data_IF_341133595881
#
_entry.id   IF_341133595881
#
_cell.length_a   1.000
_cell.length_b   1.000
_cell.length_c   1.000
_cell.angle_alpha   90.00
_cell.angle_beta   90.00
_cell.angle_gamma   90.00
#
_symmetry.space_group_name_H-M   'P 1'
#
loop_
_entity.id
_entity.type
_entity.pdbx_description
1 polymer ?
#
# COMPACT_ATOMS: atom_id res chain seq x y z
N UNK A 1 22.44 54.04 37.67
CA UNK A 1 21.02 53.37 37.32
C UNK A 1 21.12 52.17 36.75
N UNK A 2 20.12 51.08 37.22
CA UNK A 2 20.13 49.42 37.06
C UNK A 2 19.94 49.39 35.68
N UNK A 3 21.15 48.52 35.19
CA UNK A 3 20.85 47.20 33.67
C UNK A 3 21.11 46.18 34.21
N UNK A 4 21.05 45.59 35.04
CA UNK A 4 21.10 43.88 35.85
C UNK A 4 19.58 43.00 35.89
N UNK A 5 18.63 44.08 35.20
CA UNK A 5 17.29 43.26 34.99
C UNK A 5 17.23 43.05 33.72
N UNK A 6 18.11 43.52 32.56
CA UNK A 6 18.07 43.05 30.84
C UNK A 6 18.87 41.79 31.43
N UNK A 7 20.16 41.61 31.82
CA UNK A 7 20.16 40.14 31.65
C UNK A 7 19.92 38.84 32.28
N UNK A 8 19.11 39.03 33.36
CA UNK A 8 18.26 38.38 34.12
C UNK A 8 17.09 37.69 33.19
N UNK A 9 16.42 38.58 32.09
CA UNK A 9 15.16 38.58 31.11
C UNK A 9 16.04 37.73 30.03
N UNK A 10 16.83 37.87 30.09
CA UNK A 10 17.86 37.01 28.13
C UNK A 10 17.95 35.58 28.67
N UNK A 11 18.18 35.32 29.79
CA UNK A 11 18.93 34.23 30.81
C UNK A 11 17.20 33.52 31.14
N UNK A 12 16.31 34.17 31.64
CA UNK A 12 15.01 33.13 31.74
C UNK A 12 14.84 32.53 30.38
N UNK A 13 14.37 33.65 29.52
CA UNK A 13 13.94 33.19 27.66
C UNK A 13 14.62 32.14 27.10
N UNK A 14 15.88 32.19 27.39
CA UNK A 14 17.25 31.00 26.98
C UNK A 14 16.85 29.32 27.67
N UNK A 15 16.59 29.80 28.80
CA UNK A 15 16.03 28.46 29.68
C UNK A 15 14.64 28.03 28.85
N UNK A 16 13.90 28.80 28.53
CA UNK A 16 12.61 28.17 28.26
C UNK A 16 12.75 27.86 26.38
N UNK A 17 13.42 28.57 26.05
CA UNK A 17 13.41 28.06 24.76
C UNK A 17 14.18 26.65 24.80
N UNK A 18 15.15 26.44 25.75
CA UNK A 18 15.65 25.21 25.90
C UNK A 18 15.09 23.90 26.37
N UNK A 19 13.66 24.46 27.26
CA UNK A 19 13.35 23.47 27.85
C UNK A 19 11.79 23.44 26.51
N UNK A 20 11.39 24.06 25.67
CA UNK A 20 10.60 24.00 24.49
C UNK A 20 10.79 22.70 23.85
N UNK A 21 12.20 22.90 23.63
CA UNK A 21 12.98 22.03 22.61
C UNK A 21 13.01 20.55 22.62
N UNK A 22 13.07 20.57 24.78
CA UNK A 22 13.20 19.01 24.67
C UNK A 22 11.33 18.62 25.03
N UNK A 23 10.58 19.31 25.37
CA UNK A 23 9.16 18.82 25.21
C UNK A 23 8.67 18.63 23.92
N UNK A 24 8.83 19.05 22.65
CA UNK A 24 8.86 18.80 21.11
C UNK A 24 9.40 17.70 20.91
N UNK A 25 10.56 17.38 21.33
CA UNK A 25 11.42 15.68 21.05
C UNK A 25 10.64 14.61 21.20
N UNK A 26 10.27 14.82 22.88
CA UNK A 26 9.52 13.79 23.53
C UNK A 26 8.17 13.08 23.12
N UNK A 27 7.62 13.99 22.50
CA UNK A 27 6.15 13.80 21.87
C UNK A 27 6.01 13.05 20.03
N UNK A 28 7.21 13.17 19.43
CA UNK A 28 7.19 12.10 18.34
C UNK A 28 7.40 10.70 19.37
N UNK A 29 6.25 10.21 19.53
CA UNK A 29 5.62 8.76 20.06
C UNK A 29 5.47 8.37 18.71
N UNK A 30 7.07 7.23 18.13
CA UNK A 30 6.71 7.02 17.01
C UNK A 30 5.57 6.08 16.88
N UNK A 31 4.52 6.55 16.10
CA UNK A 31 3.01 5.95 16.14
C UNK A 31 3.95 4.71 14.64
N UNK A 32 3.99 3.47 15.25
CA UNK A 32 4.35 2.71 14.78
C UNK A 32 3.43 2.22 13.06
N UNK A 33 4.17 2.15 12.17
CA UNK A 33 3.86 2.54 10.72
C UNK A 33 3.38 1.48 10.46
N UNK A 34 1.43 1.45 9.46
CA UNK A 34 1.03 -0.24 9.06
C UNK A 34 1.65 -0.72 8.60
N UNK A 35 2.14 -2.08 8.72
CA UNK A 35 2.61 -2.67 7.94
C UNK A 35 1.45 -3.36 6.68
N UNK A 36 1.79 -2.49 5.46
CA UNK A 36 0.96 -2.80 4.09
C UNK A 36 2.02 -2.92 2.89
N UNK A 37 2.55 -4.76 2.49
CA UNK A 37 3.33 -4.92 1.69
C UNK A 37 2.94 -4.55 0.38
N UNK A 38 3.58 -3.58 0.27
CA UNK A 38 2.86 -2.96 -1.06
C UNK A 38 4.53 -2.86 -1.94
N UNK A 39 4.98 -2.68 -3.18
CA UNK A 39 3.82 -3.18 -4.27
C UNK A 39 3.70 -4.81 -4.34
N UNK A 40 2.80 -5.19 -4.91
CA UNK A 40 2.46 -6.73 -4.83
C UNK A 40 3.33 -7.12 -6.26
N UNK A 41 3.57 -8.29 -5.77
CA UNK A 41 4.51 -8.93 -7.54
C UNK A 41 3.73 -9.37 -8.76
N UNK A 42 4.08 -8.91 -9.81
CA UNK A 42 3.71 -9.16 -10.93
C UNK A 42 3.27 -10.66 -11.43
N UNK A 43 2.28 -11.52 -11.69
CA UNK A 43 2.04 -12.62 -12.07
C UNK A 43 2.76 -13.05 -12.92
N UNK A 44 3.50 -14.12 -12.43
CA UNK A 44 4.07 -15.14 -13.22
C UNK A 44 3.91 -16.76 -13.37
N UNK A 45 4.25 -17.84 -14.13
CA UNK A 45 4.52 -18.95 -14.52
C UNK A 45 4.36 -19.48 -13.11
N UNK A 46 5.23 -18.70 -12.27
CA UNK A 46 5.75 -19.45 -11.25
C UNK A 46 5.24 -19.18 -9.93
N UNK A 47 4.58 -18.02 -9.76
CA UNK A 47 3.89 -18.21 -8.31
C UNK A 47 2.42 -17.43 -8.93
N UNK A 48 1.47 -17.95 -10.57
CA UNK A 48 0.04 -17.71 -10.46
C UNK A 48 -0.84 -18.67 -9.55
N UNK A 49 -0.02 -19.96 -9.45
CA UNK A 49 -0.69 -21.03 -8.07
C UNK A 49 -0.59 -20.49 -7.04
N UNK A 50 0.05 -19.66 -6.30
CA UNK A 50 0.01 -19.02 -4.94
C UNK A 50 -0.54 -18.06 -4.99
N UNK A 51 -1.03 -16.98 -6.12
CA UNK A 51 -2.21 -16.38 -6.20
C UNK A 51 -3.40 -16.51 -6.15
N UNK A 52 -3.52 -17.67 -6.90
CA UNK A 52 -4.81 -18.66 -6.27
C UNK A 52 -4.83 -19.61 -4.89
N UNK A 53 -4.50 -20.04 -4.23
CA UNK A 53 -4.13 -20.71 -3.43
C UNK A 53 -4.13 -20.27 -1.78
N UNK A 54 -3.23 -19.00 -1.74
CA UNK A 54 -3.28 -18.45 -1.06
C UNK A 54 -3.96 -17.44 -0.53
N UNK A 55 -4.89 -16.81 -1.44
CA UNK A 55 -5.69 -15.74 -0.76
C UNK A 55 -6.15 -15.31 0.42
N UNK A 56 -7.33 -16.37 1.14
CA UNK A 56 -7.40 -16.17 2.10
C UNK A 56 -6.58 -16.16 3.42
N UNK A 57 -5.28 -16.67 3.32
CA UNK A 57 -4.12 -16.38 4.07
C UNK A 57 -3.45 -14.99 3.99
N UNK A 58 -3.65 -14.21 2.50
CA UNK A 58 -2.92 -12.88 2.90
C UNK A 58 -4.03 -11.89 3.63
N UNK A 59 -3.20 -10.63 4.01
CA UNK A 59 -3.52 -9.85 4.96
C UNK A 59 -4.36 -8.74 3.87
N UNK A 60 -5.60 -8.02 4.95
CA UNK A 60 -6.83 -7.09 3.56
C UNK A 60 -7.10 -6.08 4.92
N UNK A 61 -6.89 -5.02 4.48
CA UNK A 61 -6.80 -3.78 4.72
C UNK A 61 -8.39 -2.63 5.17
N UNK A 62 -8.88 -3.24 5.80
CA UNK A 62 -10.42 -2.33 5.81
C UNK A 62 -9.99 -1.46 6.72
N UNK A 63 -11.07 -0.07 6.72
CA UNK A 63 -10.81 0.75 7.46
C UNK A 63 -10.28 1.13 8.72
N UNK A 64 -10.25 0.16 9.36
CA UNK A 64 -10.29 -0.32 10.72
C UNK A 64 -8.70 -0.59 10.87
N UNK A 65 -8.33 -1.05 10.04
CA UNK A 65 -6.84 -1.79 10.40
C UNK A 65 -6.04 -0.20 10.28
N UNK A 66 -5.78 1.01 9.88
CA UNK A 66 -5.30 1.97 10.12
C UNK A 66 -6.13 2.87 10.99
N UNK A 67 -4.68 3.87 11.64
CA UNK A 67 -5.29 4.88 13.17
C UNK A 67 -6.53 6.15 12.07
N UNK A 68 -6.77 6.74 12.73
CA UNK A 68 -7.86 7.69 12.84
C UNK A 68 -7.48 8.57 11.52
N UNK A 69 -5.98 8.92 12.00
CA UNK A 69 -5.28 10.16 11.12
C UNK A 69 -4.34 10.31 11.04
N UNK A 70 -3.50 10.31 9.69
CA UNK A 70 -2.29 10.52 9.21
C UNK A 70 -1.53 9.52 8.70
N UNK A 71 -2.48 8.31 8.02
CA UNK A 71 -1.92 7.55 7.07
C UNK A 71 -2.48 7.17 5.81
N UNK A 72 -3.37 8.44 4.68
CA UNK A 72 -4.04 8.24 3.52
C UNK A 72 -3.11 7.40 2.54
N UNK A 73 -2.18 7.22 2.93
CA UNK A 73 -1.25 7.25 1.45
C UNK A 73 -1.22 5.39 2.06
N UNK A 74 -1.32 4.94 3.24
CA UNK A 74 -1.00 3.38 3.59
C UNK A 74 -1.96 3.19 2.89
N UNK A 75 -3.57 3.38 3.29
CA UNK A 75 -5.20 3.49 3.29
C UNK A 75 -5.40 3.09 1.67
N UNK A 76 -4.85 3.92 1.06
CA UNK A 76 -4.83 3.79 -0.53
C UNK A 76 -4.14 2.54 -1.17
N UNK A 77 -2.95 2.38 -0.57
CA UNK A 77 -2.05 1.11 -0.85
C UNK A 77 -2.90 -0.52 -0.55
N UNK A 78 -3.56 -0.18 1.06
CA UNK A 78 -4.14 -0.93 1.54
C UNK A 78 -5.47 -1.38 0.63
N UNK A 79 -5.95 -0.46 -0.07
CA UNK A 79 -7.29 -0.47 -1.03
C UNK A 79 -6.83 -0.73 -2.22
N UNK A 80 -5.60 -0.80 -2.75
CA UNK A 80 -5.08 -1.24 -4.04
C UNK A 80 -5.00 -2.85 -3.68
N UNK A 81 -4.58 -3.35 -2.29
CA UNK A 81 -4.12 -4.93 -2.50
C UNK A 81 -5.67 -5.48 -2.13
N UNK A 82 -6.52 -5.38 -1.34
CA UNK A 82 -7.67 -5.63 -1.31
C UNK A 82 -8.83 -5.75 -2.89
N UNK A 83 -8.47 -4.49 -3.84
CA UNK A 83 -8.81 -4.82 -5.00
C UNK A 83 -8.49 -5.78 -5.89
N UNK A 84 -6.77 -5.57 -5.62
CA UNK A 84 -6.22 -6.92 -6.88
C UNK A 84 -6.37 -8.48 -6.14
N UNK A 85 -6.82 -8.54 -4.94
CA UNK A 85 -7.31 -9.43 -3.96
C UNK A 85 -8.46 -10.15 -4.63
N UNK A 86 -9.55 -8.96 -4.55
CA UNK A 86 -10.57 -9.48 -5.11
C UNK A 86 -10.95 -10.09 -6.50
N UNK A 87 -10.13 -8.99 -7.17
CA UNK A 87 -10.04 -9.42 -8.68
C UNK A 87 -9.48 -10.73 -9.07
N UNK A 88 -8.35 -11.23 -8.16
CA UNK A 88 -7.75 -12.43 -8.60
C UNK A 88 -8.53 -13.37 -8.17
N UNK A 89 -9.43 -13.40 -7.25
CA UNK A 89 -10.83 -14.34 -7.18
C UNK A 89 -11.69 -14.77 -8.40
N UNK A 90 -11.73 -13.34 -9.34
CA UNK A 90 -12.51 -13.89 -10.69
C UNK A 90 -11.50 -15.00 -11.15
N UNK A 91 -9.94 -14.60 -11.36
CA UNK A 91 -9.34 -15.20 -12.20
C UNK A 91 -9.02 -16.55 -12.01
N UNK A 92 -8.96 -17.06 -10.47
CA UNK A 92 -8.69 -18.23 -9.87
C UNK A 92 -10.05 -18.90 -9.53
N UNK A 93 -11.21 -18.71 -9.92
CA UNK A 93 -12.72 -19.37 -10.49
C UNK A 93 -13.07 -19.50 -11.48
N UNK A 94 -13.97 -20.30 -11.78
CA UNK A 94 -14.49 -20.66 -13.16
C UNK A 94 -13.96 -21.34 -14.08
N UNK A 95 -14.29 -21.12 -15.29
CA UNK A 95 -13.36 -21.65 -16.71
C UNK A 95 -11.88 -20.78 -16.89
N UNK A 96 -11.94 -19.93 -16.31
CA UNK A 96 -10.34 -19.10 -16.34
C UNK A 96 -9.64 -19.79 -15.76
N UNK A 97 -10.19 -20.41 -14.27
CA UNK A 97 -8.66 -20.70 -13.53
C UNK A 97 -8.69 -22.59 -14.19
N UNK A 98 -9.84 -22.94 -15.15
CA UNK A 98 -9.09 -24.38 -15.37
C UNK A 98 -8.08 -24.05 -16.59
N UNK A 99 -7.64 -22.90 -17.29
CA UNK A 99 -6.68 -22.80 -18.47
C UNK A 99 -5.75 -21.72 -17.52
N UNK A 100 -3.95 -22.58 -17.54
CA UNK A 100 -3.12 -22.04 -17.29
C UNK A 100 -2.94 -21.07 -17.49
N UNK A 101 -2.95 -20.57 -19.16
CA UNK A 101 -2.53 -19.13 -19.63
C UNK A 101 -3.44 -18.35 -19.89
N UNK A 102 -4.66 -18.80 -19.82
CA UNK A 102 -5.86 -17.49 -18.95
C UNK A 102 -5.92 -17.37 -17.67
N UNK A 103 -5.57 -17.70 -17.09
CA UNK A 103 -5.10 -17.63 -15.70
C UNK A 103 -4.53 -16.80 -15.43
N UNK A 104 -2.73 -16.87 -15.97
CA UNK A 104 -2.12 -16.39 -15.38
C UNK A 104 -2.00 -14.72 -16.13
N UNK A 105 -3.08 -14.80 -17.94
CA UNK A 105 -3.10 -13.44 -18.14
C UNK A 105 -4.07 -12.21 -17.87
N UNK A 106 -5.19 -13.38 -17.05
CA UNK A 106 -6.08 -12.91 -16.42
C UNK A 106 -5.72 -11.57 -15.11
N UNK A 107 -4.48 -12.81 -14.59
CA UNK A 107 -3.81 -12.22 -13.20
C UNK A 107 -2.70 -10.91 -13.89
N UNK A 108 -2.34 -11.13 -14.68
CA UNK A 108 -1.45 -9.95 -15.39
C UNK A 108 -2.40 -8.80 -15.50
N UNK A 109 -3.36 -8.78 -15.93
CA UNK A 109 -4.30 -7.86 -16.30
C UNK A 109 -4.86 -6.81 -15.04
N UNK A 110 -5.70 -7.73 -14.11
CA UNK A 110 -5.73 -7.23 -13.24
C UNK A 110 -4.52 -6.85 -11.84
N UNK A 111 -3.50 -7.07 -12.24
CA UNK A 111 -2.17 -6.53 -11.57
C UNK A 111 -2.18 -5.16 -12.24
N UNK A 112 -2.20 -5.11 -13.00
CA UNK A 112 -1.68 -3.50 -14.40
C UNK A 112 -2.60 -3.10 -13.87
N UNK A 113 -4.04 -3.27 -14.15
CA UNK A 113 -5.05 -2.59 -13.78
C UNK A 113 -5.30 -1.78 -12.26
N UNK A 114 -5.16 -2.82 -11.35
CA UNK A 114 -5.33 -2.16 -10.08
C UNK A 114 -4.12 -1.54 -9.59
N UNK A 115 -3.10 -1.41 -9.76
CA UNK A 115 -2.17 -0.38 -9.86
C UNK A 115 -2.34 0.81 -10.57
N UNK A 116 -2.70 0.88 -12.35
CA UNK A 116 -3.35 2.05 -12.54
C UNK A 116 -4.35 2.44 -12.22
N UNK A 117 -5.22 1.87 -11.29
CA UNK A 117 -6.30 2.68 -10.56
C UNK A 117 -5.55 3.37 -9.25
N UNK A 118 -4.82 2.35 -8.77
CA UNK A 118 -4.14 3.26 -7.39
C UNK A 118 -3.39 4.53 -7.92
N UNK A 119 -2.91 4.36 -8.88
CA UNK A 119 -1.91 5.59 -9.55
C UNK A 119 -2.98 6.79 -9.72
N UNK A 120 -4.29 6.81 -10.61
CA UNK A 120 -5.20 7.73 -10.41
C UNK A 120 -5.69 8.29 -8.97
N UNK A 121 -5.86 7.30 -7.91
CA UNK A 121 -6.46 7.59 -7.11
C UNK A 121 -5.30 8.72 -5.94
N UNK A 122 -4.03 7.71 -6.22
CA UNK A 122 -2.79 8.96 -5.72
C UNK A 122 -2.93 10.33 -6.34
N UNK A 123 -3.03 10.24 -7.73
CA UNK A 123 -2.59 11.22 -8.63
C UNK A 123 -4.09 12.71 -8.60
N UNK A 124 -5.36 11.50 -7.37
CA UNK A 124 -6.69 12.99 -7.21
C UNK A 124 -6.58 13.71 -6.01
N UNK A 125 -5.36 13.44 -5.05
CA UNK A 125 -5.03 13.95 -4.21
C UNK A 125 -3.96 15.09 -4.08
N UNK A 126 -3.88 15.98 -3.32
CA UNK A 126 -2.91 17.11 -2.63
C UNK A 126 -1.72 16.81 -2.31
N UNK A 127 -1.63 15.23 -2.04
CA UNK A 127 -0.33 14.58 -1.42
C UNK A 127 1.04 14.23 -2.86
N UNK A 128 1.93 14.15 -2.42
CA UNK A 128 2.81 13.47 -3.51
C UNK A 128 2.77 12.50 -3.50
N UNK A 129 2.63 12.04 -4.81
CA UNK A 129 2.32 10.83 -5.33
C UNK A 129 3.24 9.48 -5.02
N UNK A 130 2.99 8.18 -5.08
CA UNK A 130 3.74 6.97 -4.77
C UNK A 130 4.80 7.03 -6.40
N UNK A 131 6.14 6.81 -5.99
CA UNK A 131 7.03 7.28 -6.98
C UNK A 131 6.15 6.64 -8.63
N UNK A 132 6.38 5.33 -8.59
CA UNK A 132 6.27 4.65 -9.46
C UNK A 132 4.92 5.33 -10.75
N UNK A 133 4.18 5.82 -10.39
CA UNK A 133 3.15 6.59 -10.96
C UNK A 133 3.59 7.23 -11.50
N UNK A 134 4.59 8.17 -11.46
CA UNK A 134 5.27 9.24 -12.18
C UNK A 134 5.62 8.33 -13.53
N UNK A 135 5.58 7.00 -13.89
CA UNK A 135 6.18 6.40 -15.08
C UNK A 135 5.39 6.37 -15.71
N UNK A 136 5.32 6.13 -17.05
CA UNK A 136 4.54 5.51 -18.22
C UNK A 136 4.85 4.21 -18.63
N UNK A 137 3.97 3.74 -19.34
CA UNK A 137 3.88 2.04 -20.01
C UNK A 137 4.27 1.28 -19.55
N UNK A 138 5.63 0.83 -19.82
CA UNK A 138 6.14 -0.88 -19.23
C UNK A 138 7.00 -0.05 -18.74
N UNK A 139 7.69 1.25 -18.03
CA UNK A 139 8.31 1.70 -17.23
C UNK A 139 7.95 1.72 -16.01
N UNK A 140 6.44 1.95 -15.79
CA UNK A 140 5.37 1.90 -14.67
C UNK A 140 5.02 0.74 -13.85
N UNK A 141 5.47 -0.47 -14.87
CA UNK A 141 5.27 -1.85 -14.27
C UNK A 141 6.08 -2.34 -13.97
N UNK A 142 7.52 -2.07 -14.77
CA UNK A 142 9.17 -2.17 -14.09
C UNK A 142 8.98 -1.73 -12.70
N UNK A 143 8.56 -0.67 -12.68
CA UNK A 143 8.92 -0.03 -11.33
C UNK A 143 8.30 -0.79 -10.56
N UNK A 144 6.60 -0.83 -10.07
CA UNK A 144 6.07 -1.55 -9.57
C UNK A 144 6.41 -3.12 -8.88
N UNK A 145 7.40 -3.59 -10.46
CA UNK A 145 7.94 -4.83 -10.02
C UNK A 145 9.48 -5.10 -9.67
N UNK A 146 10.10 -3.70 -9.18
CA UNK A 146 11.15 -3.60 -8.65
C UNK A 146 12.10 -4.32 -7.10
N UNK A 147 10.94 -3.79 -6.40
CA UNK A 147 11.07 -3.80 -4.73
C UNK A 147 9.37 -4.84 -4.59
N UNK A 148 9.95 -5.91 -4.10
CA UNK A 148 8.23 -6.69 -3.71
C UNK A 148 8.72 -7.56 -2.67
N UNK A 149 7.88 -7.27 -1.40
CA UNK A 149 7.73 -7.41 -0.05
C UNK A 149 7.41 -8.84 0.09
N UNK A 150 6.56 -9.71 -1.25
CA UNK A 150 6.02 -10.81 -0.93
C UNK A 150 6.01 -11.30 -2.51
N UNK A 151 7.11 -11.86 -3.03
CA UNK A 151 7.10 -12.07 -4.33
C UNK A 151 5.97 -13.93 -4.81
N UNK A 152 6.34 -14.01 -3.43
CA UNK A 152 5.61 -15.75 -3.74
C UNK A 152 4.26 -15.81 -3.44
N UNK A 153 3.43 -14.24 -3.24
CA UNK A 153 2.14 -14.77 -2.25
C UNK A 153 2.28 -15.34 -1.12
N UNK A 154 3.16 -15.29 -0.71
CA UNK A 154 2.77 -16.31 0.81
C UNK A 154 1.79 -15.71 1.78
N UNK A 155 1.21 -16.95 2.54
CA UNK A 155 0.34 -16.80 3.23
C UNK A 155 1.07 -15.83 4.74
N UNK A 156 0.43 -15.21 5.72
CA UNK A 156 0.36 -15.13 6.82
C UNK A 156 0.11 -16.25 7.50
N UNK A 157 1.15 -17.02 8.19
CA UNK A 157 0.94 -18.43 9.20
C UNK A 157 -0.18 -17.65 10.45
N UNK A 158 -1.39 -18.83 10.16
CA UNK A 158 -2.48 -18.75 11.58
C UNK A 158 -3.11 -17.68 11.54
N UNK A 159 -3.31 -16.66 10.26
CA UNK A 159 -4.34 -15.78 9.71
C UNK A 159 -4.81 -16.26 8.78
N UNK A 160 -6.39 -15.57 9.22
CA UNK A 160 -7.55 -15.89 7.87
C UNK A 160 -8.12 -14.48 7.69
N UNK A 161 -7.88 -13.86 6.51
CA UNK A 161 -8.62 -12.60 6.30
C UNK A 161 -9.85 -12.77 6.34
N UNK A 162 -10.74 -11.17 6.81
CA UNK A 162 -11.76 -11.11 6.81
C UNK A 162 -12.73 -10.46 5.30
N UNK A 163 -13.66 -11.18 5.39
CA UNK A 163 -14.53 -11.09 3.78
C UNK A 163 -14.33 -9.08 3.86
N UNK A 164 -14.03 -8.92 2.62
CA UNK A 164 -14.00 -7.94 2.16
C UNK A 164 -15.14 -7.80 0.75
N UNK A 165 -15.70 -6.59 1.00
CA UNK A 165 -16.71 -6.57 -0.30
C UNK A 165 -16.06 -6.63 -1.74
N UNK A 166 -16.59 -7.19 -2.57
CA UNK A 166 -15.76 -7.43 -3.91
C UNK A 166 -15.80 -6.23 -4.64
N UNK A 167 -14.69 -6.10 -5.15
CA UNK A 167 -13.83 -4.54 -6.12
C UNK A 167 -14.47 -5.02 -7.66
N UNK A 168 -15.32 -3.95 -7.80
CA UNK A 168 -15.74 -3.88 -9.15
C UNK A 168 -14.97 -3.17 -10.39
N UNK A 169 -14.95 -2.86 -11.42
CA UNK A 169 -14.04 -2.14 -12.76
C UNK A 169 -13.53 -3.43 -13.16
N UNK A 170 -13.09 -4.17 -12.67
CA UNK A 170 -12.20 -5.20 -14.06
C UNK A 170 -13.11 -6.34 -14.55
N UNK A 171 -13.05 -6.72 -15.82
CA UNK A 171 -13.57 -7.14 -16.85
C UNK A 171 -12.25 -8.00 -17.81
N UNK A 172 -12.42 -9.40 -17.95
CA UNK A 172 -11.11 -9.94 -18.10
C UNK A 172 -11.12 -10.21 -19.65
N UNK A 173 -10.18 -9.91 -20.83
CA UNK A 173 -10.29 -9.69 -22.08
C UNK A 173 -9.15 -10.80 -22.22
N UNK A 174 -9.57 -12.09 -22.42
CA UNK A 174 -8.96 -12.97 -23.28
C UNK A 174 -8.34 -13.10 -24.20
N UNK A 175 -8.41 -12.25 -24.97
CA UNK A 175 -8.16 -11.64 -26.17
C UNK A 175 -6.64 -10.76 -26.34
N UNK A 176 -6.75 -10.08 -25.33
CA UNK A 176 -5.46 -9.45 -24.63
C UNK A 176 -4.25 -9.93 -23.93
N UNK A 177 -3.97 -10.90 -24.17
CA UNK A 177 -2.63 -11.79 -24.15
C UNK A 177 -1.99 -12.21 -25.46
#
# INVERSE_FOLDING_TARGET
>A
MTSTQCLRVFWIMALMILLGAQLGESRRKSKKEPNVPFPPAYPTPQNVAAVCTGGNGRPRYPDSFFPASSFSHYRRRGKAINRLESWYSLCCSGVVAQQPDQKLCCAQQAWKQALFQFCEEESSTMTVVYECCGYQENARWTCFNSELPNPDYSPTPGYTAPLMPPERGFTFNPNAC
#
